data_IF_669222412381
#
_entry.id   IF_669222412381
#
_cell.length_a   1.000
_cell.length_b   1.000
_cell.length_c   1.000
_cell.angle_alpha   90.00
_cell.angle_beta   90.00
_cell.angle_gamma   90.00
#
_symmetry.space_group_name_H-M   'P 1'
#
loop_
_entity.id
_entity.type
_entity.pdbx_description
1 polymer ?
#
# COMPACT_ATOMS: atom_id res chain seq x y z
N UNK A 1 -1.63 -15.38 13.83
CA UNK A 1 -0.73 -14.66 13.61
C UNK A 1 0.68 -15.21 14.36
N UNK A 2 1.78 -14.79 13.96
CA UNK A 2 2.68 -15.17 14.64
C UNK A 2 3.24 -13.85 15.63
N UNK A 3 3.56 -14.21 16.83
CA UNK A 3 4.67 -13.24 17.21
C UNK A 3 5.75 -12.80 17.34
N UNK A 4 6.26 -11.85 16.89
CA UNK A 4 7.57 -11.22 16.55
C UNK A 4 8.41 -10.30 17.60
N UNK A 5 9.61 -10.49 17.79
CA UNK A 5 9.75 -9.86 18.75
C UNK A 5 10.86 -8.61 18.69
N UNK A 6 10.47 -7.38 18.67
CA UNK A 6 10.94 -6.38 18.19
C UNK A 6 11.85 -5.53 19.01
N UNK A 7 13.62 -5.65 19.33
CA UNK A 7 14.05 -5.20 20.58
C UNK A 7 15.13 -4.17 20.02
N UNK A 8 15.25 -4.20 19.03
CA UNK A 8 16.05 -2.92 18.35
C UNK A 8 15.71 -2.29 16.74
N UNK A 9 16.74 -1.50 16.67
CA UNK A 9 16.10 -0.58 15.14
C UNK A 9 15.99 -1.87 14.10
N UNK A 10 17.28 -2.39 14.13
CA UNK A 10 17.17 -3.66 13.07
C UNK A 10 15.65 -4.24 12.73
N UNK A 11 15.67 -5.19 14.44
CA UNK A 11 14.10 -5.71 14.12
C UNK A 11 13.44 -4.91 13.51
N UNK A 12 13.27 -3.80 14.10
CA UNK A 12 11.58 -3.11 13.60
C UNK A 12 12.15 -2.74 12.24
N UNK A 13 13.34 -1.81 11.55
CA UNK A 13 13.46 -2.23 10.12
C UNK A 13 13.23 -3.20 8.98
N UNK A 14 13.08 -4.93 10.02
CA UNK A 14 12.99 -5.78 9.08
C UNK A 14 11.79 -6.32 9.39
N UNK A 15 10.97 -5.93 10.36
CA UNK A 15 9.68 -6.04 10.44
C UNK A 15 8.67 -5.16 9.44
N UNK A 16 9.20 -4.00 9.49
CA UNK A 16 8.32 -2.94 8.44
C UNK A 16 8.52 -3.21 7.25
N UNK A 17 9.66 -3.99 6.66
CA UNK A 17 10.31 -4.14 5.33
C UNK A 17 9.26 -5.70 5.13
N UNK A 18 8.96 -6.42 5.82
CA UNK A 18 8.07 -7.82 5.81
C UNK A 18 6.72 -7.14 5.60
N UNK A 19 6.23 -6.18 6.17
CA UNK A 19 5.15 -6.23 6.35
C UNK A 19 4.64 -4.81 5.29
N UNK A 20 5.43 -4.21 4.44
CA UNK A 20 5.39 -3.55 3.27
C UNK A 20 5.36 -4.81 2.32
N UNK A 21 6.04 -5.36 2.33
CA UNK A 21 6.26 -6.43 0.91
C UNK A 21 5.02 -6.96 1.13
N UNK A 22 4.48 -7.64 2.23
CA UNK A 22 2.91 -8.69 2.86
C UNK A 22 2.13 -7.22 1.91
N UNK A 23 1.83 -6.38 2.54
CA UNK A 23 0.86 -5.47 2.02
C UNK A 23 0.55 -5.11 0.40
N UNK A 24 1.73 -4.90 -0.08
CA UNK A 24 2.11 -4.97 -1.81
C UNK A 24 1.32 -5.49 -1.86
N UNK A 25 1.52 -7.20 -1.62
CA UNK A 25 1.30 -8.27 -2.50
C UNK A 25 -0.52 -8.36 -2.08
N UNK A 26 -0.92 -8.06 -1.22
CA UNK A 26 -2.08 -8.30 -0.73
C UNK A 26 -2.96 -6.82 -1.64
N UNK A 27 -2.17 -5.76 -2.04
CA UNK A 27 -2.51 -4.96 -2.55
C UNK A 27 -2.83 -5.23 -4.13
N UNK A 28 -1.60 -5.58 -4.72
CA UNK A 28 -1.46 -6.22 -5.70
C UNK A 28 -2.64 -7.23 -6.33
N UNK A 29 -3.06 -8.34 -5.61
CA UNK A 29 -3.69 -9.36 -5.74
C UNK A 29 -5.20 -8.53 -5.53
N UNK A 30 -5.72 -7.57 -5.19
CA UNK A 30 -6.93 -7.04 -4.98
C UNK A 30 -6.82 -6.40 -6.67
N UNK A 31 -6.09 -5.65 -6.74
CA UNK A 31 -6.22 -4.64 -8.02
C UNK A 31 -5.91 -5.83 -9.12
N UNK A 32 -5.50 -6.96 -9.26
CA UNK A 32 -5.56 -8.10 -10.04
C UNK A 32 -7.14 -8.48 -10.31
N UNK A 33 -7.95 -8.88 -9.07
CA UNK A 33 -9.24 -9.31 -9.09
C UNK A 33 -9.71 -8.29 -9.11
N UNK A 34 -10.19 -7.14 -8.80
CA UNK A 34 -10.36 -5.61 -9.67
C UNK A 34 -10.46 -5.84 -11.14
N UNK A 35 -9.68 -5.64 -12.11
CA UNK A 35 -9.32 -5.97 -13.24
C UNK A 35 -9.82 -6.95 -13.55
N UNK A 36 -9.68 -8.07 -13.21
CA UNK A 36 -10.78 -9.58 -13.88
C UNK A 36 -11.70 -9.01 -13.26
N UNK A 37 -12.05 -8.29 -12.46
CA UNK A 37 -14.20 -7.83 -12.46
C UNK A 37 -14.51 -7.09 -13.09
N UNK A 38 -13.51 -5.96 -13.99
CA UNK A 38 -13.30 -5.05 -14.74
C UNK A 38 -13.78 -3.56 -13.74
N UNK A 39 -14.08 -3.74 -12.63
CA UNK A 39 -14.36 -2.79 -12.08
C UNK A 39 -13.40 -1.82 -11.04
N UNK A 40 -14.19 -0.30 -11.68
CA UNK A 40 -13.31 0.69 -11.14
C UNK A 40 -13.91 1.17 -9.53
N UNK A 41 -13.27 0.00 -8.53
CA UNK A 41 -14.16 0.00 -7.37
C UNK A 41 -13.08 1.86 -6.49
N UNK A 42 -11.77 1.86 -7.00
CA UNK A 42 -10.89 2.48 -6.56
C UNK A 42 -11.21 3.71 -7.18
N UNK A 43 -11.99 4.11 -8.00
CA UNK A 43 -12.29 5.72 -8.64
C UNK A 43 -11.22 6.66 -9.64
N UNK A 44 -10.69 5.50 -10.05
CA UNK A 44 -9.61 5.81 -11.24
C UNK A 44 -10.02 6.94 -11.98
N UNK A 45 -11.40 6.24 -12.93
CA UNK A 45 -11.72 6.85 -13.97
C UNK A 45 -12.94 8.35 -13.42
N UNK A 46 -13.29 8.60 -12.33
CA UNK A 46 -13.56 9.55 -11.62
C UNK A 46 -12.56 10.73 -11.42
N UNK A 47 -11.83 10.54 -10.98
CA UNK A 47 -10.07 11.06 -11.23
C UNK A 47 -9.83 11.52 -12.28
N UNK A 48 -9.57 10.71 -13.74
CA UNK A 48 -9.61 11.26 -14.79
C UNK A 48 -10.81 11.58 -15.81
N UNK A 49 -12.06 11.84 -15.21
CA UNK A 49 -13.10 12.46 -15.32
C UNK A 49 -13.23 14.06 -14.52
N UNK A 50 -12.80 13.98 -13.57
CA UNK A 50 -12.58 15.32 -12.98
C UNK A 50 -11.09 16.05 -13.75
N UNK A 51 -9.86 15.74 -13.66
CA UNK A 51 -8.57 16.34 -14.46
C UNK A 51 -8.66 16.57 -15.75
N UNK A 52 -9.14 15.29 -16.59
CA UNK A 52 -9.46 15.21 -18.27
C UNK A 52 -10.05 15.18 -18.73
N UNK A 53 -11.67 16.02 -18.97
CA UNK A 53 -12.76 15.43 -19.11
C UNK A 53 -13.30 15.44 -20.50
N UNK A 54 -12.17 16.23 -21.23
CA UNK A 54 -12.34 15.65 -22.68
C UNK A 54 -12.26 14.73 -23.16
N UNK A 55 -10.86 13.58 -22.60
CA UNK A 55 -10.12 12.36 -22.55
C UNK A 55 -11.15 11.29 -22.22
N UNK A 56 -11.77 12.02 -21.10
CA UNK A 56 -12.68 11.10 -20.43
C UNK A 56 -13.78 10.68 -20.91
N UNK A 57 -14.72 11.48 -21.74
CA UNK A 57 -15.86 11.76 -23.17
C UNK A 57 -15.20 10.56 -23.68
N UNK A 58 -14.34 10.55 -24.71
CA UNK A 58 -13.77 10.13 -25.46
C UNK A 58 -13.66 8.28 -25.26
N UNK A 59 -13.32 7.67 -23.78
CA UNK A 59 -12.99 6.00 -23.33
C UNK A 59 -14.64 6.13 -22.23
N UNK A 60 -15.08 6.87 -21.75
CA UNK A 60 -16.22 6.36 -20.79
C UNK A 60 -16.65 5.07 -21.56
N UNK A 61 -16.93 4.80 -22.21
CA UNK A 61 -17.95 3.69 -22.78
C UNK A 61 -17.33 2.63 -23.24
N UNK A 62 -16.17 2.38 -22.76
CA UNK A 62 -15.07 1.38 -22.87
C UNK A 62 -14.39 1.43 -21.64
N UNK A 63 -14.90 2.00 -21.19
CA UNK A 63 -13.86 2.19 -19.60
C UNK A 63 -13.53 1.12 -18.64
N UNK A 64 -14.43 0.01 -18.67
CA UNK A 64 -14.44 -1.44 -18.10
C UNK A 64 -12.96 -2.33 -18.64
N UNK A 65 -13.20 -2.14 -19.71
CA UNK A 65 -11.85 -3.16 -20.70
C UNK A 65 -10.67 -2.12 -20.59
N UNK A 66 -10.59 -0.97 -20.63
CA UNK A 66 -9.16 -0.14 -20.37
C UNK A 66 -8.91 -0.41 -19.22
N UNK A 67 -9.90 -0.22 -18.17
CA UNK A 67 -9.73 -0.15 -16.47
C UNK A 67 -9.11 -1.56 -16.26
N UNK A 68 -9.63 -2.80 -16.76
CA UNK A 68 -8.76 -4.41 -17.08
C UNK A 68 -7.38 -4.50 -17.40
N UNK A 69 -6.52 -3.34 -17.93
CA UNK A 69 -5.79 -3.68 -18.70
C UNK A 69 -4.63 -2.25 -18.24
N UNK A 70 -4.79 -1.37 -17.03
CA UNK A 70 -4.41 -0.64 -16.81
C UNK A 70 -2.63 -1.13 -16.00
N UNK A 71 -1.77 -0.47 -16.07
CA UNK A 71 -0.61 -1.12 -15.37
C UNK A 71 -0.68 -0.49 -13.71
N UNK A 72 -0.58 -1.26 -13.19
CA UNK A 72 -0.34 -1.14 -11.26
C UNK A 72 0.99 -0.94 -10.95
N UNK A 73 1.53 0.06 -10.85
CA UNK A 73 2.53 0.12 -9.53
C UNK A 73 2.57 0.39 -8.25
N UNK A 74 2.59 0.12 -7.84
CA UNK A 74 2.39 -0.10 -6.26
C UNK A 74 3.50 0.30 -4.86
N UNK A 75 3.30 0.98 -4.59
CA UNK A 75 4.83 1.64 -3.26
C UNK A 75 3.87 1.94 -2.03
N UNK A 76 4.58 0.91 -1.16
CA UNK A 76 4.21 0.70 0.06
C UNK A 76 5.08 1.28 0.88
N UNK A 77 5.17 2.39 1.91
CA UNK A 77 6.22 3.07 3.03
C UNK A 77 5.29 2.77 4.15
N UNK A 78 5.35 2.07 4.86
CA UNK A 78 4.94 1.70 6.63
C UNK A 78 6.23 2.65 7.67
N UNK A 79 5.52 3.03 8.58
CA UNK A 79 6.10 4.02 9.36
C UNK A 79 5.40 3.40 10.77
N UNK A 80 6.52 2.25 11.45
CA UNK A 80 5.57 2.14 12.67
C UNK A 80 5.89 3.39 13.81
N UNK A 81 4.59 3.90 14.38
CA UNK A 81 4.15 4.93 15.44
C UNK A 81 4.61 4.20 16.89
N UNK A 82 3.53 2.90 17.08
CA UNK A 82 4.18 2.49 18.37
C UNK A 82 3.63 0.83 18.45
N UNK A 83 4.35 0.29 19.55
CA UNK A 83 4.19 -1.07 19.24
C UNK A 83 2.55 -2.11 19.82
N UNK A 84 2.01 -0.58 20.38
CA UNK A 84 0.69 -0.67 21.10
C UNK A 84 0.85 -1.35 22.64
N UNK A 85 2.04 -1.66 23.25
CA UNK A 85 2.68 -1.60 24.22
C UNK A 85 3.58 -0.38 25.57
N UNK A 86 2.99 0.24 26.90
CA UNK A 86 3.80 0.76 27.06
C UNK A 86 5.28 0.50 27.68
N UNK A 87 5.84 0.34 26.23
CA UNK A 87 7.15 0.26 26.91
C UNK A 87 7.79 1.42 26.13
N UNK A 88 7.75 2.29 26.93
CA UNK A 88 8.55 3.56 26.77
C UNK A 88 9.90 3.74 26.25
N UNK A 89 10.03 4.45 25.02
CA UNK A 89 11.16 4.26 24.52
C UNK A 89 12.36 4.50 25.82
N UNK A 90 13.25 3.62 25.82
CA UNK A 90 14.35 3.99 26.91
C UNK A 90 15.11 5.30 26.58
N UNK A 91 15.25 6.10 27.28
CA UNK A 91 15.64 7.42 27.34
C UNK A 91 17.07 7.07 27.47
N UNK A 92 18.09 6.60 27.91
CA UNK A 92 18.87 5.93 27.73
C UNK A 92 19.58 6.10 26.10
N UNK A 93 20.42 7.12 25.93
CA UNK A 93 21.70 7.54 25.28
C UNK A 93 23.11 7.05 26.32
N UNK A 94 23.70 5.99 25.46
CA UNK A 94 24.94 5.70 26.15
C UNK A 94 24.85 4.10 26.30
N UNK A 95 25.89 3.29 25.23
CA UNK A 95 27.21 3.49 25.17
C UNK A 95 27.99 2.85 24.13
N UNK A 96 28.55 3.17 23.40
CA UNK A 96 29.58 1.95 22.87
C UNK A 96 29.80 1.42 23.75
N UNK A 97 30.20 -0.04 23.62
CA UNK A 97 31.75 -0.71 24.26
C UNK A 97 31.72 -1.66 23.27
#
# INVERSE_FOLDING_TARGET
>A
MKCTNIKTKKDEAEFTHKMEEQIKHQMLETAQFLQKKRSDIIGIGNKIAGAHPKQWNKMKEGWDEQYAKIPFDIQVKLQLVTTGTVIGKPTVSGEDR
#
